data_IF_256499960781
#
_entry.id   IF_256499960781
#
_cell.length_a   1.000
_cell.length_b   1.000
_cell.length_c   1.000
_cell.angle_alpha   90.00
_cell.angle_beta   90.00
_cell.angle_gamma   90.00
#
_symmetry.space_group_name_H-M   'P 1'
#
loop_
_entity.id
_entity.type
_entity.pdbx_description
1 polymer ?
#
# COMPACT_ATOMS: atom_id res chain seq x y z
N UNK A 1 -23.71 -9.82 -7.65
CA UNK A 1 -22.95 -9.93 -6.55
C UNK A 1 -22.09 -11.85 -6.55
N UNK A 2 -20.89 -10.92 -6.41
CA UNK A 2 -19.57 -11.87 -7.37
C UNK A 2 -18.24 -11.46 -6.12
N UNK A 3 -17.77 -12.52 -5.63
CA UNK A 3 -16.48 -12.64 -4.74
C UNK A 3 -16.15 -12.14 -4.41
N UNK A 4 -16.29 -12.17 -2.57
CA UNK A 4 -15.28 -11.59 -1.97
C UNK A 4 -14.85 -12.95 -1.50
N UNK A 5 -13.09 -12.70 -1.97
CA UNK A 5 -12.46 -14.65 -0.72
C UNK A 5 -13.04 -13.77 0.69
N UNK A 6 -13.16 -14.54 1.21
CA UNK A 6 -13.14 -14.99 2.67
C UNK A 6 -12.01 -14.78 3.28
N UNK A 7 -10.50 -15.05 2.47
CA UNK A 7 -9.49 -15.71 3.38
C UNK A 7 -8.51 -13.92 2.91
N UNK A 8 -8.16 -13.40 3.89
CA UNK A 8 -7.13 -12.39 3.37
C UNK A 8 -5.72 -13.00 2.58
N UNK A 9 -5.39 -11.79 2.19
CA UNK A 9 -3.74 -12.36 1.08
C UNK A 9 -2.69 -11.86 2.56
N UNK A 10 -1.91 -13.14 2.66
CA UNK A 10 -0.56 -13.00 3.45
C UNK A 10 0.29 -11.89 3.02
N UNK A 11 0.35 -10.89 1.61
CA UNK A 11 0.94 -9.91 1.04
C UNK A 11 0.21 -9.80 0.01
N UNK A 12 1.34 -8.48 -0.40
CA UNK A 12 0.57 -7.69 -1.97
C UNK A 12 1.68 -6.78 -1.94
N UNK A 13 1.78 -6.08 -3.01
CA UNK A 13 2.70 -5.38 -3.34
C UNK A 13 2.08 -4.45 -4.57
N UNK A 14 2.09 -3.09 -4.02
CA UNK A 14 1.48 -2.04 -5.10
C UNK A 14 1.19 -2.02 -6.24
N UNK A 15 0.31 -1.72 -7.35
CA UNK A 15 0.52 -2.22 -8.43
C UNK A 15 -0.29 -0.92 -9.54
N UNK A 16 -0.43 -1.15 -10.53
CA UNK A 16 -0.99 0.09 -11.41
C UNK A 16 -3.16 -0.21 -11.35
N UNK A 17 -3.55 -1.17 -10.77
CA UNK A 17 -4.76 -1.27 -10.28
C UNK A 17 -5.12 -0.63 -9.24
N UNK A 18 -4.45 -0.69 -8.02
CA UNK A 18 -4.68 -0.38 -6.74
C UNK A 18 -4.85 1.53 -6.76
N UNK A 19 -6.32 1.91 -6.18
CA UNK A 19 -6.53 2.72 -6.19
C UNK A 19 -6.85 3.13 -4.13
N UNK A 20 -6.60 2.60 -3.51
CA UNK A 20 -6.30 2.59 -1.92
C UNK A 20 -5.58 1.26 -1.13
N UNK A 21 -5.08 1.87 -0.18
CA UNK A 21 -4.63 0.75 0.67
C UNK A 21 -5.20 1.18 2.25
N UNK A 22 -6.24 0.93 2.56
CA UNK A 22 -6.76 1.35 3.86
C UNK A 22 -7.09 0.45 5.27
N UNK A 23 -7.34 0.93 6.23
CA UNK A 23 -6.46 -0.04 7.50
C UNK A 23 -8.14 -0.21 7.89
N UNK A 24 -7.68 -1.34 8.16
CA UNK A 24 -9.33 -2.24 8.91
C UNK A 24 -8.72 -2.73 9.88
N UNK A 25 -9.87 -2.05 11.33
CA UNK A 25 -9.09 -2.28 12.66
C UNK A 25 -10.63 -3.06 13.06
N UNK A 26 -9.86 -4.44 13.98
CA UNK A 26 -10.80 -5.67 14.41
C UNK A 26 -10.09 -5.85 15.88
N UNK A 27 -10.90 -5.35 16.60
CA UNK A 27 -10.58 -5.74 18.30
C UNK A 27 -8.96 -4.81 18.28
N UNK A 28 -7.94 -5.41 18.74
CA UNK A 28 -6.49 -5.14 18.72
C UNK A 28 -5.98 -5.34 16.95
N UNK A 29 -6.13 -6.01 16.33
CA UNK A 29 -5.43 -6.58 14.87
C UNK A 29 -5.55 -5.24 14.03
N UNK A 30 -4.86 -5.50 12.87
CA UNK A 30 -4.67 -3.84 12.02
C UNK A 30 -4.59 -4.62 10.65
N UNK A 31 -5.19 -4.75 9.98
CA UNK A 31 -5.32 -5.13 8.77
C UNK A 31 -5.49 -3.95 7.59
N UNK A 32 -5.34 -4.55 6.03
CA UNK A 32 -5.58 -3.94 5.25
C UNK A 32 -6.85 -4.32 4.14
N UNK A 33 -7.85 -2.96 4.12
CA UNK A 33 -8.50 -3.78 2.78
C UNK A 33 -7.76 -2.24 1.66
N UNK A 34 -7.45 -3.83 0.22
CA UNK A 34 -6.69 -3.06 -0.90
C UNK A 34 -8.64 -3.21 -1.71
N UNK A 35 -8.40 -1.97 -2.10
CA UNK A 35 -9.19 -1.31 -3.63
C UNK A 35 -8.13 -1.37 -4.79
N UNK A 36 -8.75 -1.98 -5.49
CA UNK A 36 -8.26 -2.15 -7.09
C UNK A 36 -9.36 -1.77 -8.26
N UNK A 37 -9.30 -1.42 -9.08
CA UNK A 37 -10.24 -1.09 -10.11
C UNK A 37 -11.51 -1.39 -9.98
N UNK A 38 -11.17 -2.75 -10.45
CA UNK A 38 -12.44 -3.75 -10.66
C UNK A 38 -12.84 -4.44 -9.26
N UNK A 39 -12.13 -4.84 -8.37
CA UNK A 39 -12.30 -5.17 -7.44
C UNK A 39 -11.68 -4.79 -5.91
N UNK A 40 -12.29 -5.44 -4.54
CA UNK A 40 -11.63 -5.23 -3.45
C UNK A 40 -11.25 -6.26 -2.39
N UNK A 41 -9.93 -6.60 -1.74
CA UNK A 41 -9.61 -7.33 -1.40
C UNK A 41 -9.21 -7.50 0.66
N UNK A 42 -9.00 -8.15 1.11
CA UNK A 42 -8.66 -8.05 2.78
C UNK A 42 -6.76 -8.70 2.70
N UNK A 43 -5.80 -7.99 3.30
CA UNK A 43 -4.16 -8.56 3.28
C UNK A 43 -3.89 -8.24 4.57
N UNK A 44 -3.80 -9.42 5.39
CA UNK A 44 -3.35 -9.55 6.64
C UNK A 44 -2.10 -8.43 6.97
N UNK A 45 -1.92 -7.59 6.12
CA UNK A 45 -0.79 -6.31 6.22
C UNK A 45 -1.20 -5.18 6.75
N UNK A 46 -0.80 -4.39 8.00
CA UNK A 46 -1.04 -2.99 8.27
C UNK A 46 -0.69 -2.30 6.94
N UNK A 47 -1.26 -0.66 6.66
CA UNK A 47 -1.08 0.02 5.57
C UNK A 47 0.25 -0.11 5.00
N UNK A 48 1.02 0.59 6.54
CA UNK A 48 2.07 0.92 6.10
C UNK A 48 3.55 -0.23 5.93
N UNK A 49 3.19 -1.76 5.96
CA UNK A 49 3.95 -2.55 5.90
C UNK A 49 3.97 -3.22 4.09
N UNK A 50 2.34 -2.94 4.00
CA UNK A 50 2.58 -3.30 2.45
C UNK A 50 2.58 -1.89 1.48
N UNK A 51 2.86 -0.93 1.61
CA UNK A 51 4.13 0.13 1.35
C UNK A 51 5.53 -0.11 1.41
N UNK A 52 5.78 -0.17 2.71
CA UNK A 52 7.16 -0.29 2.78
C UNK A 52 7.54 -2.07 1.93
N UNK A 53 6.55 -2.76 2.25
CA UNK A 53 6.65 -3.91 1.11
C UNK A 53 7.20 -3.70 -0.19
N UNK A 54 6.27 -2.74 -0.98
CA UNK A 54 6.10 -2.07 -2.09
C UNK A 54 7.31 -1.74 -2.04
N UNK A 55 8.04 -0.57 -1.33
CA UNK A 55 8.94 -0.13 -1.99
C UNK A 55 10.49 -0.83 -1.94
N UNK A 56 10.58 -2.12 -1.05
CA UNK A 56 11.84 -2.77 -0.92
C UNK A 56 11.36 -4.05 -2.14
N UNK A 57 10.49 -4.29 -3.05
CA UNK A 57 10.12 -4.87 -4.06
C UNK A 57 11.22 -4.55 -5.13
N UNK A 58 10.94 -2.89 -5.32
CA UNK A 58 11.64 -2.25 -6.14
C UNK A 58 13.12 -1.90 -5.76
N UNK A 59 13.72 -2.35 -4.72
CA UNK A 59 14.60 -1.65 -4.26
C UNK A 59 14.90 -0.60 -3.81
N UNK A 60 13.80 0.04 -2.75
CA UNK A 60 13.77 0.97 -1.88
C UNK A 60 12.90 1.09 -0.51
N UNK A 61 13.16 2.01 -0.46
CA UNK A 61 12.33 2.31 1.12
C UNK A 61 11.52 3.21 1.14
N UNK A 62 10.08 3.23 2.38
CA UNK A 62 9.61 4.03 2.56
C UNK A 62 9.92 5.52 2.91
N UNK A 63 11.07 5.29 4.37
CA UNK A 63 12.09 6.01 4.61
C UNK A 63 12.52 6.76 3.29
N UNK A 64 13.33 6.56 2.88
CA UNK A 64 13.86 7.22 1.23
C UNK A 64 13.00 7.60 0.85
N UNK A 65 12.31 7.45 0.12
CA UNK A 65 11.44 7.94 -0.74
C UNK A 65 10.53 9.27 0.00
N UNK A 66 9.90 9.07 1.68
CA UNK A 66 9.88 10.34 1.85
C UNK A 66 10.71 10.88 2.08
N UNK A 67 11.62 11.07 2.88
CA UNK A 67 13.13 11.77 2.86
C UNK A 67 13.44 12.18 1.37
N UNK A 68 13.16 12.00 0.09
CA UNK A 68 13.46 12.45 -0.78
C UNK A 68 12.68 13.16 -1.40
N UNK A 69 11.52 13.10 -1.07
CA UNK A 69 10.04 13.92 -1.30
C UNK A 69 10.22 15.11 -0.53
N UNK A 70 10.81 15.06 1.02
CA UNK A 70 11.08 16.29 1.36
C UNK A 70 11.97 17.23 0.81
N UNK A 71 13.11 16.41 0.31
CA UNK A 71 13.84 17.48 -0.13
C UNK A 71 13.66 17.84 -1.86
N UNK A 72 12.83 17.82 -2.24
CA UNK A 72 12.38 18.54 -3.84
C UNK A 72 10.93 18.92 -3.61
N UNK A 73 10.18 18.81 -2.34
CA UNK A 73 9.14 19.37 -2.49
C UNK A 73 9.07 20.63 -1.21
N UNK A 74 9.48 20.41 -0.10
CA UNK A 74 9.24 20.96 1.03
C UNK A 74 8.39 19.91 2.50
N UNK A 75 8.02 19.17 1.58
CA UNK A 75 6.60 19.21 2.67
C UNK A 75 7.20 17.96 3.45
N UNK A 76 6.49 18.31 4.48
CA UNK A 76 6.83 17.11 5.59
C UNK A 76 5.66 16.59 6.06
N UNK A 77 4.71 17.01 5.80
CA UNK A 77 2.84 16.22 6.48
C UNK A 77 2.53 15.90 5.58
N UNK A 78 2.15 14.22 5.49
CA UNK A 78 1.78 14.11 4.29
C UNK A 78 2.07 14.06 2.90
N UNK A 79 3.36 14.20 2.67
CA UNK A 79 3.86 14.38 1.36
C UNK A 79 3.04 13.45 0.35
N UNK A 80 3.34 13.72 -1.02
CA UNK A 80 2.68 12.92 -1.86
C UNK A 80 4.01 12.37 -2.43
N UNK A 81 4.51 10.91 -2.23
CA UNK A 81 5.41 10.40 -2.71
C UNK A 81 5.18 9.84 -3.65
N UNK A 82 5.98 9.11 -4.73
CA UNK A 82 6.11 8.00 -5.28
C UNK A 82 6.11 6.79 -4.89
N UNK A 83 5.08 5.89 -5.75
CA UNK A 83 5.35 4.39 -5.61
C UNK A 83 5.68 3.13 -6.97
N UNK A 84 6.92 3.06 -7.24
CA UNK A 84 7.13 2.35 -8.53
C UNK A 84 5.69 1.48 -8.59
N UNK A 85 5.70 0.46 -9.65
CA UNK A 85 4.85 -0.19 -10.08
C UNK A 85 5.43 -0.73 -11.75
N UNK A 86 5.44 -2.17 -11.92
CA UNK A 86 5.50 -2.97 -13.40
C UNK A 86 4.75 -1.97 -14.16
N UNK A 87 5.79 -1.62 -15.30
CA UNK A 87 4.92 -1.06 -16.94
C UNK A 87 5.19 -1.97 -17.77
N UNK A 88 4.15 -2.40 -18.10
CA UNK A 88 3.74 -3.91 -18.73
C UNK A 88 2.51 -3.29 -19.76
#
# INVERSE_FOLDING_TARGET
MSGISETPLDSYVINQSTMAVLPIEEGKKVYSKVIERETSFYVELKPLQIIERSCRFFGSSYAGRKAGTYEVTGISHKPPFEIQTLDI
#
